data_IF_268837395224
#
_entry.id   IF_268837395224
#
_cell.length_a   1.000
_cell.length_b   1.000
_cell.length_c   1.000
_cell.angle_alpha   90.00
_cell.angle_beta   90.00
_cell.angle_gamma   90.00
#
_symmetry.space_group_name_H-M   'P 1'
#
loop_
_entity.id
_entity.type
_entity.pdbx_description
1 polymer ?
#
# COMPACT_ATOMS: atom_id res chain seq x y z
N UNK A 1 21.37 -4.59 -8.86
CA UNK A 1 20.90 -3.05 -7.83
C UNK A 1 20.48 -4.46 -6.68
N UNK A 2 21.30 -3.73 -5.52
CA UNK A 2 21.00 -4.94 -4.07
C UNK A 2 19.69 -4.03 -3.86
N UNK A 3 19.07 -5.17 -3.90
CA UNK A 3 17.53 -4.84 -3.37
C UNK A 3 17.79 -4.97 -1.62
N UNK A 4 17.54 -3.82 -0.75
CA UNK A 4 17.29 -3.65 0.34
C UNK A 4 16.86 -4.64 1.23
N UNK A 5 16.64 -6.24 1.38
CA UNK A 5 15.63 -6.46 1.76
C UNK A 5 15.51 -5.64 3.24
N UNK A 6 14.35 -5.20 3.19
CA UNK A 6 13.69 -4.32 4.57
C UNK A 6 12.90 -5.55 5.25
N UNK A 7 13.79 -5.61 6.47
CA UNK A 7 13.47 -6.57 7.52
C UNK A 7 12.27 -6.66 7.88
N UNK A 8 11.26 -7.18 7.23
CA UNK A 8 9.93 -7.30 7.96
C UNK A 8 9.62 -8.44 8.62
N UNK A 9 10.56 -9.22 8.91
CA UNK A 9 10.24 -10.32 10.13
C UNK A 9 9.53 -9.59 11.65
N UNK A 10 10.00 -8.50 11.92
CA UNK A 10 9.42 -7.85 13.20
C UNK A 10 8.14 -7.26 13.18
N UNK A 11 7.36 -7.10 12.22
CA UNK A 11 6.09 -6.70 11.84
C UNK A 11 5.10 -8.21 11.62
N UNK A 12 5.58 -9.33 11.11
CA UNK A 12 4.87 -10.48 10.78
C UNK A 12 4.60 -11.26 12.10
N UNK A 13 5.06 -11.09 13.63
CA UNK A 13 5.11 -11.77 14.78
C UNK A 13 4.30 -11.35 15.44
N UNK A 14 3.33 -10.28 15.04
CA UNK A 14 2.52 -9.63 15.60
C UNK A 14 1.14 -10.10 15.43
N UNK A 15 0.29 -11.06 16.52
CA UNK A 15 -0.94 -11.87 15.91
C UNK A 15 -2.08 -10.78 15.24
N UNK A 16 -1.94 -9.61 16.16
CA UNK A 16 -2.80 -8.48 15.44
C UNK A 16 -2.97 -7.89 14.16
N UNK A 17 -1.60 -7.91 13.54
CA UNK A 17 -1.07 -7.17 12.24
C UNK A 17 -1.42 -8.14 11.15
N UNK A 18 -1.46 -9.65 11.49
CA UNK A 18 -1.89 -10.42 10.59
C UNK A 18 -3.32 -10.62 10.95
N UNK A 19 -4.20 -10.48 11.64
CA UNK A 19 -5.21 -10.45 11.85
C UNK A 19 -6.08 -9.26 10.59
N UNK A 20 -5.57 -8.49 11.04
CA UNK A 20 -5.88 -6.78 10.59
C UNK A 20 -5.41 -6.95 8.56
N UNK A 21 -4.54 -7.60 8.52
CA UNK A 21 -4.05 -7.90 7.13
C UNK A 21 -5.40 -8.82 6.32
N UNK A 22 -5.41 -10.06 7.24
CA UNK A 22 -6.35 -10.98 6.67
C UNK A 22 -7.43 -10.49 6.53
N UNK A 23 -8.34 -10.11 7.37
CA UNK A 23 -9.62 -9.20 7.35
C UNK A 23 -9.60 -8.26 6.16
N UNK A 24 -8.53 -7.61 6.59
CA UNK A 24 -8.87 -6.26 5.25
C UNK A 24 -8.93 -7.03 3.54
N UNK A 25 -7.86 -8.06 3.68
CA UNK A 25 -7.65 -9.02 2.28
C UNK A 25 -8.82 -9.48 2.11
N UNK A 26 -9.55 -10.08 2.75
CA UNK A 26 -10.83 -10.80 2.63
C UNK A 26 -12.06 -10.15 2.12
N UNK A 27 -12.03 -8.66 3.44
CA UNK A 27 -12.84 -7.32 2.79
C UNK A 27 -12.83 -7.02 1.06
N UNK A 28 -11.48 -7.05 0.83
CA UNK A 28 -10.99 -6.33 -0.59
C UNK A 28 -11.38 -7.54 -1.85
N UNK A 29 -11.22 -8.87 -1.78
CA UNK A 29 -11.58 -9.60 -2.03
C UNK A 29 -13.23 -9.66 -2.61
N UNK A 30 -13.59 -9.59 -1.67
CA UNK A 30 -15.18 -9.85 -1.59
C UNK A 30 -16.01 -8.29 -2.02
N UNK A 31 -15.62 -6.74 -2.13
CA UNK A 31 -15.71 -5.87 -3.45
C UNK A 31 -15.63 -6.14 -4.87
N UNK A 32 -13.94 -6.81 -5.11
CA UNK A 32 -13.39 -7.06 -6.02
C UNK A 32 -14.64 -7.88 -6.97
N UNK A 33 -15.03 -8.64 -6.34
CA UNK A 33 -16.29 -10.25 -6.66
C UNK A 33 -17.12 -9.14 -7.64
N UNK A 34 -17.57 -8.23 -6.27
CA UNK A 34 -19.08 -7.60 -6.11
C UNK A 34 -18.24 -6.46 -7.32
N UNK A 35 -17.64 -6.18 -7.82
CA UNK A 35 -17.70 -5.04 -8.70
C UNK A 35 -17.25 -6.16 -9.91
N UNK A 36 -17.16 -6.80 -10.18
CA UNK A 36 -16.47 -7.66 -11.52
C UNK A 36 -17.34 -8.73 -11.62
N UNK A 37 -18.41 -8.98 -10.89
CA UNK A 37 -19.14 -9.69 -11.47
C UNK A 37 -18.36 -11.14 -11.44
N UNK A 38 -18.53 -11.82 -12.63
CA UNK A 38 -18.19 -13.47 -13.15
C UNK A 38 -16.68 -13.30 -13.82
N UNK A 39 -16.23 -12.31 -13.76
CA UNK A 39 -14.94 -12.15 -13.68
C UNK A 39 -13.83 -12.66 -12.75
N UNK A 40 -12.49 -13.45 -13.17
CA UNK A 40 -11.56 -13.88 -12.28
C UNK A 40 -11.23 -12.97 -12.11
N UNK A 41 -10.68 -12.91 -10.39
CA UNK A 41 -10.14 -11.60 -9.47
C UNK A 41 -9.01 -12.75 -8.78
N UNK A 42 -7.88 -12.19 -8.24
CA UNK A 42 -7.13 -12.74 -7.55
C UNK A 42 -6.68 -11.98 -6.53
N UNK A 43 -6.74 -12.53 -5.14
CA UNK A 43 -6.37 -11.74 -3.87
C UNK A 43 -4.98 -12.30 -3.79
N UNK A 44 -3.78 -11.83 -3.35
CA UNK A 44 -2.84 -12.66 -2.81
C UNK A 44 -2.44 -11.92 -1.11
N UNK A 45 -1.90 -12.59 -0.05
CA UNK A 45 -1.92 -12.00 1.15
C UNK A 45 -0.14 -12.11 1.05
N UNK A 46 0.73 -10.90 1.78
CA UNK A 46 2.16 -11.43 1.91
C UNK A 46 3.27 -11.94 0.59
N UNK A 47 2.88 -11.27 -0.47
CA UNK A 47 3.23 -11.66 -1.56
C UNK A 47 3.76 -10.35 -2.10
N UNK A 48 3.61 -9.29 -2.76
CA UNK A 48 3.75 -8.05 -2.64
C UNK A 48 4.21 -6.81 -1.49
N UNK A 49 3.46 -6.41 -0.82
CA UNK A 49 3.16 -5.58 0.36
C UNK A 49 2.41 -6.61 1.22
N UNK A 50 1.41 -6.48 1.96
CA UNK A 50 0.14 -7.06 2.71
C UNK A 50 -0.77 -7.48 1.81
N UNK A 51 -1.06 -7.20 1.50
CA UNK A 51 -2.07 -7.26 0.04
C UNK A 51 -1.92 -7.22 -1.56
N UNK A 52 -2.05 -7.86 -2.59
CA UNK A 52 -1.81 -7.64 -3.84
C UNK A 52 -3.63 -7.97 -4.51
N UNK A 53 -4.21 -7.46 -5.20
CA UNK A 53 -5.09 -7.41 -5.89
C UNK A 53 -5.13 -7.59 -7.38
N UNK A 54 -5.49 -8.83 -7.77
CA UNK A 54 -5.07 -8.58 -9.49
C UNK A 54 -6.20 -9.08 -10.25
N UNK A 55 -6.86 -7.89 -11.64
CA UNK A 55 -7.97 -8.41 -12.21
C UNK A 55 -7.51 -8.46 -13.36
N UNK A 56 -7.77 -9.56 -14.51
CA UNK A 56 -7.35 -9.70 -15.60
C UNK A 56 -8.28 -8.94 -16.69
N UNK A 57 -7.53 -8.08 -17.29
CA UNK A 57 -8.63 -7.57 -18.27
C UNK A 57 -7.94 -8.08 -19.88
N UNK A 58 -9.28 -7.35 -21.13
CA UNK A 58 -8.41 -7.62 -22.40
C UNK A 58 -7.14 -7.52 -23.00
N UNK A 59 -6.89 -6.50 -22.58
CA UNK A 59 -5.97 -5.61 -23.25
C UNK A 59 -4.74 -5.23 -22.28
N UNK A 60 -4.90 -6.40 -20.76
CA UNK A 60 -3.80 -6.16 -19.99
C UNK A 60 -4.04 -6.64 -18.34
N UNK A 61 -3.88 -6.22 -17.23
CA UNK A 61 -3.94 -6.64 -15.89
C UNK A 61 -3.57 -5.33 -14.85
N UNK A 62 -4.81 -5.23 -14.42
CA UNK A 62 -5.24 -4.26 -13.00
C UNK A 62 -4.59 -4.99 -12.29
N UNK A 63 -3.72 -4.49 -11.88
CA UNK A 63 -2.89 -4.65 -10.16
C UNK A 63 -2.98 -3.25 -9.19
N UNK A 64 -3.39 -3.83 -7.81
CA UNK A 64 -3.93 -2.92 -6.83
C UNK A 64 -2.83 -3.43 -5.44
N UNK A 65 -1.87 -2.62 -5.22
CA UNK A 65 -0.75 -3.23 -3.89
C UNK A 65 -1.18 -2.42 -2.77
N UNK A 66 -1.64 -3.22 -2.18
CA UNK A 66 -1.83 -2.60 -0.48
C UNK A 66 -0.92 -3.10 0.79
N UNK A 67 -0.60 -2.04 1.51
CA UNK A 67 0.36 -1.69 2.71
C UNK A 67 -0.82 -1.13 3.90
N UNK A 68 -1.03 -2.29 4.74
CA UNK A 68 -2.09 -1.75 5.78
C UNK A 68 -1.48 -1.57 7.30
N UNK A 69 -1.49 -0.54 7.51
CA UNK A 69 -1.34 0.16 8.72
C UNK A 69 -2.30 0.27 9.77
N UNK A 70 -2.36 -0.52 11.04
CA UNK A 70 -2.71 -0.34 12.43
C UNK A 70 -2.17 0.08 13.33
N UNK A 71 -2.37 1.22 13.76
CA UNK A 71 -1.43 1.91 14.66
C UNK A 71 -2.73 2.53 15.44
N UNK A 72 -2.02 2.88 17.04
CA UNK A 72 -2.39 3.61 17.92
C UNK A 72 -2.18 5.25 18.33
N UNK A 73 -1.36 5.36 17.21
CA UNK A 73 -0.66 7.05 17.09
C UNK A 73 -1.56 7.53 16.20
N UNK A 74 -1.35 8.87 16.11
CA UNK A 74 -1.08 9.55 14.08
C UNK A 74 -0.59 9.10 13.79
N UNK A 75 -0.92 9.59 12.39
CA UNK A 75 -0.10 8.96 11.16
C UNK A 75 -0.09 10.48 10.27
N UNK A 76 0.30 11.09 9.43
CA UNK A 76 0.46 11.89 8.34
C UNK A 76 1.25 11.41 7.06
N UNK A 77 1.78 12.19 6.42
CA UNK A 77 2.49 11.93 5.15
C UNK A 77 3.94 12.30 5.36
N UNK A 78 4.12 12.69 6.88
CA UNK A 78 5.21 13.09 6.97
C UNK A 78 5.99 12.05 7.92
N UNK A 79 5.12 10.87 8.67
CA UNK A 79 5.69 9.81 9.54
C UNK A 79 6.45 8.67 8.56
N UNK A 80 7.59 8.20 9.35
CA UNK A 80 8.33 7.03 9.15
C UNK A 80 7.18 6.20 8.50
N UNK A 81 6.74 5.64 9.26
CA UNK A 81 5.82 4.40 8.38
C UNK A 81 5.44 4.71 7.02
N UNK A 82 4.83 5.82 6.88
CA UNK A 82 4.19 6.16 5.06
C UNK A 82 5.04 6.68 4.62
N UNK A 83 6.15 7.14 5.18
CA UNK A 83 7.48 7.57 3.59
C UNK A 83 8.19 6.21 3.63
N UNK A 84 8.24 5.08 4.53
CA UNK A 84 8.80 3.94 3.92
C UNK A 84 8.10 3.23 3.18
N UNK A 85 6.61 3.38 3.12
CA UNK A 85 5.76 2.63 2.18
C UNK A 85 6.12 2.96 0.96
N UNK A 86 5.71 4.57 0.72
CA UNK A 86 5.92 5.30 -0.74
C UNK A 86 7.54 4.92 -1.16
N UNK A 87 8.46 4.60 -0.72
CA UNK A 87 9.42 4.51 -1.24
C UNK A 87 9.99 3.16 -1.90
N UNK A 88 8.91 1.42 -0.90
CA UNK A 88 8.82 0.61 -1.16
C UNK A 88 8.05 0.54 -2.42
N UNK A 89 6.43 1.43 -2.55
CA UNK A 89 5.72 1.86 -3.73
C UNK A 89 6.70 1.88 -4.53
N UNK A 90 7.01 3.12 -5.12
CA UNK A 90 8.31 3.85 -6.05
C UNK A 90 9.45 2.31 -6.50
N UNK A 91 9.48 1.45 -5.66
CA UNK A 91 10.69 0.32 -5.91
C UNK A 91 9.65 -1.02 -7.11
N UNK A 92 8.87 -1.07 -6.21
CA UNK A 92 7.91 -2.30 -6.44
C UNK A 92 7.33 -1.59 -7.82
N UNK A 93 6.92 -0.25 -8.27
CA UNK A 93 6.71 0.21 -9.33
C UNK A 93 7.44 -0.34 -10.48
N UNK A 94 8.71 0.30 -10.00
CA UNK A 94 10.16 -0.17 -11.04
C UNK A 94 10.07 -1.65 -11.05
N UNK A 95 9.98 -2.29 -10.41
CA UNK A 95 10.20 -3.66 -10.94
C UNK A 95 8.93 -4.38 -12.06
N UNK A 96 8.10 -4.21 -11.55
CA UNK A 96 6.90 -4.54 -12.27
C UNK A 96 6.09 -3.84 -13.43
N UNK A 97 6.27 -2.48 -13.23
CA UNK A 97 5.70 -2.01 -14.19
C UNK A 97 6.15 -2.42 -15.64
N UNK A 98 4.78 -2.34 -16.52
CA UNK A 98 5.00 -2.31 -17.87
C UNK A 98 3.77 -2.04 -18.77
N UNK A 99 4.11 -1.94 -20.02
CA UNK A 99 2.75 -1.36 -21.36
C UNK A 99 1.52 -2.12 -20.51
N UNK A 100 1.68 -3.38 -20.21
CA UNK A 100 0.48 -3.97 -20.65
C UNK A 100 -0.14 -4.29 -18.76
N UNK A 101 0.38 -3.45 -17.80
CA UNK A 101 -0.45 -3.36 -16.53
C UNK A 101 -0.63 -2.04 -15.70
N UNK A 102 -1.57 -1.97 -15.28
CA UNK A 102 -2.22 -1.03 -14.49
C UNK A 102 -1.70 -1.19 -12.82
N UNK A 103 -0.85 -0.40 -12.23
CA UNK A 103 -0.35 -0.73 -10.93
C UNK A 103 -1.19 0.63 -10.15
N UNK A 104 -1.71 0.74 -9.56
CA UNK A 104 -2.08 1.05 -8.10
C UNK A 104 -1.72 1.14 -6.92
N UNK A 105 -1.57 1.99 -5.96
CA UNK A 105 -1.15 1.40 -5.24
C UNK A 105 -1.65 2.32 -4.41
N UNK A 106 -1.77 1.52 -2.63
CA UNK A 106 -3.06 2.01 -1.87
C UNK A 106 -2.54 1.78 -0.10
N UNK A 107 -2.47 2.66 0.55
CA UNK A 107 -2.53 2.69 2.37
C UNK A 107 -3.43 2.74 3.14
N UNK A 108 -4.03 1.63 3.50
CA UNK A 108 -5.34 1.44 4.58
C UNK A 108 -4.22 1.49 5.59
N UNK A 109 -5.13 2.33 6.63
CA UNK A 109 -4.73 3.20 7.68
C UNK A 109 -5.79 2.28 8.95
N UNK A 110 -5.76 2.07 9.71
CA UNK A 110 -6.81 2.55 10.77
C UNK A 110 -5.80 3.08 11.86
N UNK A 111 -6.01 4.24 12.06
CA UNK A 111 -4.87 5.27 12.78
C UNK A 111 -5.75 6.67 12.73
N UNK A 112 -5.31 7.63 13.52
CA UNK A 112 -5.49 9.00 13.51
C UNK A 112 -4.99 9.57 12.14
N UNK A 113 -5.85 10.49 12.00
CA UNK A 113 -4.96 11.27 10.83
C UNK A 113 -4.15 12.41 11.73
N UNK A 114 -3.14 12.21 11.39
CA UNK A 114 -2.40 13.64 12.35
C UNK A 114 -2.24 14.66 11.23
N UNK A 115 -2.31 16.11 11.71
CA UNK A 115 -2.37 17.41 11.05
C UNK A 115 -0.67 17.61 10.21
N UNK A 116 -0.53 17.61 8.92
CA UNK A 116 0.96 18.28 8.54
C UNK A 116 1.15 19.17 8.81
N UNK A 117 2.68 19.28 9.20
CA UNK A 117 3.40 20.29 9.90
C UNK A 117 4.37 20.49 8.64
N UNK A 118 4.01 21.45 8.03
CA UNK A 118 5.21 21.93 7.31
C UNK A 118 5.86 22.51 7.88
N UNK A 119 7.43 22.71 7.80
CA UNK A 119 8.51 23.69 7.74
C UNK A 119 8.11 24.71 7.26
N UNK A 120 8.28 25.72 8.74
CA UNK A 120 7.87 27.69 7.86
C UNK A 120 9.35 27.82 6.98
N UNK A 121 9.96 27.05 6.92
CA UNK A 121 11.64 27.36 5.97
C UNK A 121 10.65 26.82 4.57
N UNK A 122 10.31 25.62 4.54
CA UNK A 122 9.96 25.32 3.35
C UNK A 122 8.49 26.09 2.57
N UNK A 123 7.64 26.64 3.55
CA UNK A 123 6.56 27.34 3.10
C UNK A 123 6.95 28.54 2.77
N UNK A 124 8.24 29.37 3.43
CA UNK A 124 9.04 30.77 2.62
C UNK A 124 9.50 30.35 1.64
N UNK A 125 10.30 29.19 1.18
CA UNK A 125 11.23 29.24 -0.06
C UNK A 125 10.49 28.28 -1.49
N UNK A 126 9.21 27.96 -1.08
CA UNK A 126 8.79 27.01 -2.09
C UNK A 126 7.31 27.58 -2.54
N UNK A 127 6.83 27.87 -1.51
CA UNK A 127 5.38 28.73 -1.38
C UNK A 127 5.19 29.84 -1.75
N UNK A 128 6.03 30.88 -0.98
CA UNK A 128 5.64 32.08 -0.43
C UNK A 128 6.84 33.15 -1.36
N UNK A 129 7.35 32.15 -1.75
CA UNK A 129 9.25 32.81 -2.32
C UNK A 129 8.88 33.28 -3.53
#
# INVERSE_FOLDING_TARGET
MNVKTINREASKTSGRGLSFQRTRAVQRLLRLIKQNGSRVCYCATEFIEDSATLVPEDTGVDITIEENKNYSSGLSFNSDPIKNTIVAFADQYLAYFNDNKTIDFSIFCHAKISDEQLDNTYIQNHILG
#
